data_IF_286568102850
#
_entry.id   IF_286568102850
#
_cell.length_a   1.000
_cell.length_b   1.000
_cell.length_c   1.000
_cell.angle_alpha   90.00
_cell.angle_beta   90.00
_cell.angle_gamma   90.00
#
_symmetry.space_group_name_H-M   'P 1'
#
loop_
_entity.id
_entity.type
_entity.pdbx_description
1 polymer ?
#
# COMPACT_ATOMS: atom_id res chain seq x y z
N UNK A 1 -8.45 -14.10 -18.19
CA UNK A 1 -6.67 -13.45 -17.40
C UNK A 1 -7.10 -13.69 -16.53
N UNK A 2 -6.85 -14.27 -15.56
CA UNK A 2 -6.73 -14.34 -13.93
C UNK A 2 -5.63 -13.49 -13.73
N UNK A 3 -6.81 -11.87 -13.22
CA UNK A 3 -6.15 -10.62 -12.53
C UNK A 3 -5.97 -11.15 -11.26
N UNK A 4 -4.98 -10.95 -10.71
CA UNK A 4 -4.54 -11.32 -9.22
C UNK A 4 -5.10 -9.81 -8.41
N UNK A 5 -6.37 -9.99 -8.39
CA UNK A 5 -7.27 -8.41 -7.61
C UNK A 5 -8.12 -9.28 -6.72
N UNK A 6 -8.36 -8.12 -5.98
CA UNK A 6 -9.46 -8.85 -4.70
C UNK A 6 -11.10 -9.29 -5.37
N UNK A 7 -11.60 -10.43 -5.09
CA UNK A 7 -12.71 -10.84 -5.42
C UNK A 7 -14.06 -9.76 -4.81
N UNK A 8 -14.22 -9.14 -6.39
CA UNK A 8 -15.41 -7.83 -6.27
C UNK A 8 -17.03 -8.53 -5.93
N UNK A 9 -17.50 -7.60 -5.19
CA UNK A 9 -18.97 -8.05 -4.50
C UNK A 9 -18.67 -8.70 -3.47
N UNK A 10 -17.50 -8.73 -2.59
CA UNK A 10 -17.26 -9.37 -1.37
C UNK A 10 -16.43 -8.61 -0.39
N UNK A 11 -17.14 -9.10 0.83
CA UNK A 11 -16.18 -8.02 1.87
C UNK A 11 -15.20 -8.77 2.41
N UNK A 12 -14.08 -7.27 2.43
CA UNK A 12 -13.22 -7.47 3.26
C UNK A 12 -12.39 -6.90 4.02
N UNK A 13 -11.89 -6.94 5.05
CA UNK A 13 -10.24 -5.98 5.61
C UNK A 13 -9.45 -5.59 4.90
N UNK A 14 -8.75 -4.62 4.93
CA UNK A 14 -7.49 -3.94 4.43
C UNK A 14 -6.25 -4.64 5.49
N UNK A 15 -6.69 -4.19 6.50
CA UNK A 15 -5.67 -4.69 7.94
C UNK A 15 -5.51 -6.59 7.61
N UNK A 16 -6.64 -7.24 7.43
CA UNK A 16 -6.88 -8.71 7.19
C UNK A 16 -6.34 -9.13 5.94
N UNK A 17 -6.23 -8.62 4.96
CA UNK A 17 -6.10 -8.63 3.97
C UNK A 17 -4.44 -8.55 3.45
N UNK A 18 -3.51 -8.49 4.34
CA UNK A 18 -2.15 -8.63 3.90
C UNK A 18 -1.83 -9.30 5.33
N UNK A 19 -0.47 -10.04 5.21
CA UNK A 19 0.51 -10.61 6.52
C UNK A 19 1.57 -9.43 6.02
N UNK A 20 2.08 -9.51 7.71
CA UNK A 20 3.69 -9.08 7.47
C UNK A 20 4.58 -10.09 7.15
N UNK A 21 5.78 -10.09 5.91
CA UNK A 21 6.66 -10.74 5.46
C UNK A 21 7.72 -11.15 6.31
N UNK A 22 8.45 -11.72 6.83
CA UNK A 22 9.56 -11.74 7.66
C UNK A 22 10.85 -10.91 6.59
N UNK A 23 11.28 -9.24 7.04
CA UNK A 23 11.85 -8.56 6.64
C UNK A 23 11.79 -9.00 5.25
N UNK A 24 10.62 -8.30 4.70
CA UNK A 24 10.52 -7.79 3.15
C UNK A 24 8.95 -7.37 3.18
N UNK A 25 8.93 -6.63 1.84
CA UNK A 25 7.82 -6.37 1.43
C UNK A 25 7.02 -7.01 0.70
N UNK A 26 5.52 -7.32 0.84
CA UNK A 26 4.20 -7.61 0.41
C UNK A 26 3.84 -6.59 -0.06
N UNK A 27 3.50 -7.03 -1.42
CA UNK A 27 2.10 -6.48 -2.31
C UNK A 27 1.19 -7.06 -2.94
N UNK A 28 0.15 -6.33 -3.07
CA UNK A 28 -1.19 -6.94 -3.70
C UNK A 28 -1.97 -5.89 -4.05
N UNK A 29 -2.31 -6.41 -5.53
CA UNK A 29 -3.31 -5.56 -6.53
C UNK A 29 -4.72 -5.95 -5.45
N UNK A 30 -5.09 -4.68 -5.36
CA UNK A 30 -6.75 -4.59 -4.73
C UNK A 30 -7.53 -4.29 -6.61
N UNK A 31 -6.90 -3.36 -7.00
CA UNK A 31 -8.09 -2.74 -7.92
C UNK A 31 -6.89 -2.43 -9.23
N UNK A 32 -6.75 -2.97 -10.37
CA UNK A 32 -6.04 -2.50 -11.59
C UNK A 32 -7.12 -1.78 -12.77
N UNK A 33 -6.89 -0.78 -13.43
CA UNK A 33 -7.50 -0.57 -14.48
C UNK A 33 -6.79 0.41 -15.21
N UNK A 34 -6.72 0.88 -16.49
CA UNK A 34 -6.23 2.03 -16.70
C UNK A 34 -6.43 3.32 -16.42
N UNK A 35 -7.62 3.71 -15.44
CA UNK A 35 -7.57 4.91 -15.22
C UNK A 35 -7.08 5.58 -13.80
N UNK A 36 -6.65 4.29 -13.31
CA UNK A 36 -5.40 4.24 -11.37
C UNK A 36 -5.77 2.80 -11.14
N UNK A 37 -4.87 2.74 -10.15
CA UNK A 37 -4.61 1.40 -9.72
C UNK A 37 -4.88 1.45 -7.97
N UNK A 38 -5.24 0.60 -7.06
CA UNK A 38 -5.28 0.10 -5.70
C UNK A 38 -4.13 -0.97 -5.26
N UNK A 39 -3.01 -0.56 -4.35
CA UNK A 39 -2.07 -1.65 -4.38
C UNK A 39 -2.36 -1.53 -2.48
N UNK A 40 -2.05 -2.92 -2.44
CA UNK A 40 -2.23 -2.62 -0.63
C UNK A 40 -0.77 -2.90 -0.40
N UNK A 41 0.02 -2.81 0.27
CA UNK A 41 1.36 -3.21 1.04
C UNK A 41 1.47 -3.45 2.06
N UNK A 42 2.27 -4.47 2.65
CA UNK A 42 3.00 -4.58 3.60
C UNK A 42 4.54 -4.13 4.08
N UNK A 43 4.93 -3.86 5.33
CA UNK A 43 6.62 -3.36 5.30
C UNK A 43 6.95 -4.33 6.25
N UNK A 44 7.76 -4.94 6.72
CA UNK A 44 8.95 -5.65 7.55
C UNK A 44 9.42 -4.09 8.31
N UNK A 45 9.32 -4.00 9.29
CA UNK A 45 10.04 -3.45 9.82
C UNK A 45 11.49 -2.66 9.57
N UNK A 46 11.71 -1.69 8.83
CA UNK A 46 13.36 -1.04 8.52
C UNK A 46 12.84 -1.65 6.89
N UNK A 47 12.03 -2.21 6.31
CA UNK A 47 12.24 -2.13 4.66
C UNK A 47 11.34 -0.48 4.64
N UNK A 48 11.57 -0.71 3.12
CA UNK A 48 11.44 0.87 2.54
C UNK A 48 11.25 0.89 1.00
N UNK A 49 10.63 1.71 0.17
CA UNK A 49 10.56 1.49 -1.34
C UNK A 49 11.55 2.72 -1.49
N UNK A 50 12.30 2.82 -2.58
CA UNK A 50 13.20 3.69 -3.04
C UNK A 50 12.61 4.83 -3.33
N UNK A 51 12.95 6.09 -3.24
CA UNK A 51 12.20 7.67 -3.98
C UNK A 51 11.74 6.97 -5.51
N UNK A 52 10.35 7.77 -6.11
CA UNK A 52 10.22 7.50 -7.49
C UNK A 52 8.89 8.33 -7.60
N UNK A 53 8.73 9.04 -8.47
CA UNK A 53 7.39 9.57 -9.12
C UNK A 53 6.44 8.98 -9.67
N UNK A 54 5.45 9.78 -9.24
CA UNK A 54 4.22 8.75 -9.85
C UNK A 54 3.56 10.04 -11.40
N UNK A 55 3.04 9.76 -12.12
CA UNK A 55 2.76 10.03 -13.55
C UNK A 55 1.23 10.99 -13.11
N UNK A 56 0.77 10.44 -12.39
CA UNK A 56 -0.76 10.80 -11.48
C UNK A 56 -0.54 11.29 -9.94
N UNK A 57 -1.87 11.91 -9.34
CA UNK A 57 -1.99 12.30 -7.95
C UNK A 57 -1.77 10.44 -7.18
N UNK A 58 -1.16 10.64 -6.04
CA UNK A 58 -0.64 9.25 -5.46
C UNK A 58 -1.66 9.97 -3.96
N UNK A 59 -1.98 8.73 -3.71
CA UNK A 59 -3.24 8.66 -2.34
C UNK A 59 -2.48 7.48 -1.66
N UNK A 60 -2.24 8.01 -0.16
CA UNK A 60 -1.48 6.72 0.71
C UNK A 60 -2.27 6.95 2.35
N UNK A 61 -2.79 5.46 2.27
CA UNK A 61 -3.77 5.47 3.47
C UNK A 61 -2.59 4.41 4.58
N UNK A 62 -2.38 4.79 5.58
CA UNK A 62 -2.14 3.91 6.68
C UNK A 62 -2.94 3.24 7.52
N UNK A 63 -3.57 1.75 6.87
CA UNK A 63 -4.46 0.88 7.71
C UNK A 63 -3.96 0.28 8.91
N UNK A 64 -2.45 -0.34 8.74
CA UNK A 64 -2.55 -0.51 9.72
C UNK A 64 -0.53 -0.31 10.51
N UNK A 65 -0.66 -0.40 11.96
CA UNK A 65 0.69 0.05 12.49
C UNK A 65 1.32 1.82 12.26
N UNK A 66 2.80 2.30 12.51
CA UNK A 66 3.27 3.71 11.82
C UNK A 66 4.21 3.48 11.33
N UNK A 67 4.46 4.74 10.09
CA UNK A 67 5.59 4.97 9.26
C UNK A 67 5.68 5.91 8.94
N UNK A 68 7.13 6.53 8.53
CA UNK A 68 7.35 7.58 7.65
C UNK A 68 6.93 7.43 6.33
N UNK A 69 6.14 8.47 6.12
CA UNK A 69 6.32 9.05 4.07
C UNK A 69 6.98 10.30 3.96
N UNK A 70 7.81 10.29 3.06
CA UNK A 70 8.90 11.49 2.29
C UNK A 70 8.15 11.85 1.09
N UNK A 71 7.77 13.27 0.68
CA UNK A 71 7.42 13.77 -0.25
C UNK A 71 8.21 14.53 -0.54
N UNK A 72 9.20 14.54 -1.18
CA UNK A 72 9.38 16.28 -2.04
C UNK A 72 10.44 16.26 -1.22
N UNK A 73 10.97 15.57 -0.41
CA UNK A 73 11.64 15.60 0.53
C UNK A 73 11.37 15.99 2.19
N UNK A 74 9.79 16.37 2.27
CA UNK A 74 9.15 16.42 3.71
C UNK A 74 9.11 15.38 4.22
N UNK A 75 9.62 15.01 5.31
CA UNK A 75 8.44 13.66 6.23
C UNK A 75 7.56 13.99 6.54
N UNK A 76 6.18 13.03 6.91
CA UNK A 76 5.38 12.66 7.59
C UNK A 76 5.28 11.57 8.34
N UNK A 77 5.34 11.61 10.08
CA UNK A 77 5.01 10.42 10.38
C UNK A 77 3.34 10.28 10.54
N UNK A 78 2.81 9.00 10.28
CA UNK A 78 1.52 8.59 9.89
C UNK A 78 1.19 7.41 11.03
N UNK A 79 0.27 7.29 11.57
CA UNK A 79 -0.43 5.81 12.18
C UNK A 79 -1.37 5.24 11.42
N UNK A 80 -2.06 4.47 12.05
CA UNK A 80 -3.31 3.93 11.24
C UNK A 80 -4.56 4.92 11.31
N UNK A 81 -5.61 5.29 10.33
CA UNK A 81 -6.22 5.68 9.92
C UNK A 81 -5.94 7.38 9.45
N UNK A 82 -4.43 7.09 8.83
CA UNK A 82 -4.44 8.57 8.43
C UNK A 82 -3.86 8.44 7.12
#
# INVERSE_FOLDING_TARGET
>A
MDTNEFEKAKVFSFSDSVEYASGGILSKTVLKKETGNISLFSFARGEALSEHTAPFDAMIQVVDGKGEIIIGGKSFILEAGQ
#
